data_IF_961406391616
#
_entry.id   IF_961406391616
#
_cell.length_a   1.000
_cell.length_b   1.000
_cell.length_c   1.000
_cell.angle_alpha   90.00
_cell.angle_beta   90.00
_cell.angle_gamma   90.00
#
_symmetry.space_group_name_H-M   'P 1'
#
loop_
_entity.id
_entity.type
_entity.pdbx_description
1 polymer ?
#
# COMPACT_ATOMS: atom_id res chain seq x y z
N UNK A 1 50.83 -22.28 22.67
CA UNK A 1 51.92 -22.19 22.33
C UNK A 1 51.93 -22.71 20.80
N UNK A 2 52.35 -21.86 19.68
CA UNK A 2 52.28 -22.41 18.27
C UNK A 2 50.93 -21.73 17.13
N UNK A 3 51.43 -20.64 17.10
CA UNK A 3 51.31 -20.88 15.39
C UNK A 3 51.37 -19.35 14.82
N UNK A 4 52.76 -19.43 13.53
CA UNK A 4 52.92 -18.64 12.85
C UNK A 4 51.85 -17.24 12.61
N UNK A 5 52.56 -15.78 12.48
CA UNK A 5 51.74 -15.03 11.69
C UNK A 5 52.37 -15.46 9.73
N UNK A 6 51.71 -15.00 8.63
CA UNK A 6 52.56 -13.98 7.86
C UNK A 6 52.10 -12.62 7.39
N UNK A 7 52.84 -12.25 6.71
CA UNK A 7 52.83 -10.58 6.37
C UNK A 7 51.96 -10.33 5.59
N UNK A 8 51.42 -9.28 5.31
CA UNK A 8 50.60 -8.36 4.37
C UNK A 8 50.87 -6.86 4.44
N UNK A 9 51.59 -7.08 3.23
CA UNK A 9 52.52 -5.57 2.90
C UNK A 9 51.68 -4.20 2.80
N UNK A 10 52.68 -3.19 3.27
CA UNK A 10 52.06 -1.31 3.31
C UNK A 10 52.00 -1.36 1.79
N UNK A 11 51.30 -0.30 1.29
CA UNK A 11 51.37 0.50 -0.43
C UNK A 11 50.72 1.24 0.11
N UNK A 12 50.99 2.19 -0.22
CA UNK A 12 50.39 3.88 0.11
C UNK A 12 50.04 4.41 -0.98
N UNK A 13 48.55 5.55 -0.58
CA UNK A 13 48.43 6.94 -1.36
C UNK A 13 48.50 6.68 -2.81
N UNK A 14 47.63 7.10 -3.68
CA UNK A 14 47.96 7.67 -5.16
C UNK A 14 46.57 8.55 -5.62
N UNK A 15 46.04 9.35 -5.86
CA UNK A 15 45.08 10.45 -5.67
C UNK A 15 44.95 10.58 -7.52
N UNK A 16 43.39 10.42 -8.22
CA UNK A 16 42.97 10.85 -8.70
C UNK A 16 43.17 11.52 -10.24
N UNK A 17 42.39 11.12 -11.38
CA UNK A 17 41.97 11.98 -12.33
C UNK A 17 40.60 11.30 -13.21
N UNK A 18 39.94 11.88 -13.60
CA UNK A 18 39.03 11.66 -14.44
C UNK A 18 39.38 11.33 -15.74
N UNK A 19 38.11 10.91 -16.75
CA UNK A 19 38.60 11.20 -18.23
C UNK A 19 36.91 10.48 -18.83
N UNK A 20 36.06 11.92 -18.62
CA UNK A 20 35.14 11.84 -19.67
C UNK A 20 35.29 11.75 -21.17
N UNK A 21 34.45 10.63 -21.81
CA UNK A 21 35.21 10.76 -23.19
C UNK A 21 33.81 11.08 -23.59
N UNK A 22 33.71 12.45 -24.85
CA UNK A 22 33.08 12.72 -25.46
C UNK A 22 32.63 12.30 -26.87
N UNK A 23 31.90 11.85 -27.41
CA UNK A 23 31.26 11.40 -28.51
C UNK A 23 30.40 13.02 -29.37
N UNK A 24 30.60 13.66 -29.82
CA UNK A 24 30.43 14.25 -31.44
C UNK A 24 29.62 13.32 -31.68
N UNK A 25 28.51 13.90 -32.83
CA UNK A 25 28.29 13.49 -33.70
C UNK A 25 27.19 14.58 -35.05
N UNK A 26 28.46 14.89 -35.60
CA UNK A 26 28.18 15.95 -36.40
C UNK A 26 27.56 15.21 -38.10
N UNK A 27 26.18 15.58 -38.89
CA UNK A 27 25.79 15.28 -39.89
C UNK A 27 25.62 14.96 -41.15
N UNK A 28 24.86 14.70 -42.29
CA UNK A 28 24.72 14.58 -43.49
C UNK A 28 24.39 12.89 -43.26
N UNK A 29 23.46 12.45 -45.07
CA UNK A 29 23.28 12.83 -45.26
C UNK A 29 22.39 12.44 -46.56
N UNK A 30 21.05 12.79 -47.15
CA UNK A 30 20.46 12.63 -47.81
C UNK A 30 20.24 11.78 -49.50
N UNK A 31 19.48 11.27 -49.79
CA UNK A 31 19.43 10.40 -51.28
C UNK A 31 18.80 9.39 -51.41
N UNK A 32 18.03 8.86 -52.38
CA UNK A 32 17.19 9.31 -53.32
C UNK A 32 16.74 8.44 -53.73
N UNK A 33 15.37 7.77 -54.11
CA UNK A 33 14.34 8.17 -55.52
C UNK A 33 14.43 6.76 -56.41
N UNK A 34 13.44 6.47 -57.12
CA UNK A 34 13.09 5.75 -58.22
C UNK A 34 12.81 3.98 -58.11
N UNK A 35 11.38 3.42 -58.11
CA UNK A 35 10.46 3.64 -59.46
C UNK A 35 11.35 2.71 -60.72
N UNK A 36 10.67 1.44 -60.84
CA UNK A 36 10.24 1.25 -62.40
C UNK A 36 9.13 -0.03 -62.23
N UNK A 37 8.22 -0.25 -63.21
CA UNK A 37 7.52 -1.64 -63.40
C UNK A 37 7.72 -2.09 -65.09
N UNK A 38 7.24 -3.41 -65.03
CA UNK A 38 6.56 -3.46 -66.56
C UNK A 38 6.26 -4.72 -66.12
N UNK A 39 5.20 -6.01 -67.11
CA UNK A 39 4.36 -5.59 -67.93
C UNK A 39 3.60 -6.44 -68.70
N UNK A 40 2.23 -7.01 -68.82
CA UNK A 40 1.57 -8.17 -69.84
C UNK A 40 2.10 -9.49 -69.31
N UNK A 41 0.82 -10.17 -69.66
CA UNK A 41 -0.53 -10.40 -70.10
C UNK A 41 -1.41 -11.79 -70.18
N UNK A 42 -2.19 -12.30 -69.64
CA UNK A 42 -2.96 -13.24 -70.33
C UNK A 42 -2.41 -15.08 -70.19
N UNK A 43 -3.17 -15.99 -69.22
CA UNK A 43 -4.48 -16.64 -69.81
C UNK A 43 -4.32 -17.97 -68.62
N UNK A 44 -6.17 -18.37 -68.59
CA UNK A 44 -6.23 -19.55 -67.93
C UNK A 44 -6.73 -20.14 -66.76
N UNK A 45 -7.43 -20.26 -66.34
CA UNK A 45 -7.56 -21.71 -65.66
C UNK A 45 -8.03 -21.40 -63.84
N UNK A 46 -9.00 -21.07 -63.77
CA UNK A 46 -9.72 -22.11 -62.43
C UNK A 46 -8.83 -22.54 -61.59
N UNK A 47 -8.51 -22.26 -60.41
CA UNK A 47 -8.51 -23.57 -59.00
C UNK A 47 -8.50 -22.86 -57.74
N UNK A 48 -9.65 -22.54 -57.32
CA UNK A 48 -9.43 -21.80 -55.62
C UNK A 48 -8.47 -22.66 -54.56
N UNK A 49 -7.75 -21.75 -53.94
CA UNK A 49 -7.93 -21.95 -52.39
C UNK A 49 -7.90 -20.99 -51.76
N UNK A 50 -8.98 -21.39 -50.77
CA UNK A 50 -9.31 -20.64 -49.35
C UNK A 50 -8.81 -19.46 -48.88
N UNK A 51 -9.73 -18.10 -48.41
CA UNK A 51 -8.89 -17.02 -47.74
C UNK A 51 -7.98 -17.67 -46.65
N UNK A 52 -6.50 -17.14 -46.57
CA UNK A 52 -5.83 -17.32 -45.47
C UNK A 52 -6.39 -16.05 -44.69
N UNK A 53 -7.31 -16.52 -43.50
CA UNK A 53 -7.50 -15.42 -42.39
C UNK A 53 -5.96 -15.83 -41.58
N UNK A 54 -5.24 -14.29 -42.33
CA UNK A 54 -4.26 -14.35 -41.04
C UNK A 54 -4.94 -14.03 -39.86
N UNK A 55 -4.74 -15.15 -38.33
CA UNK A 55 -5.86 -14.15 -37.28
C UNK A 55 -4.50 -13.41 -36.83
N UNK A 56 -4.88 -11.93 -37.10
CA UNK A 56 -4.57 -11.11 -36.25
C UNK A 56 -4.73 -11.15 -34.84
N UNK A 57 -3.63 -11.80 -33.76
CA UNK A 57 -3.38 -12.21 -32.44
C UNK A 57 -3.59 -10.84 -31.88
N UNK A 58 -3.98 -11.03 -31.12
CA UNK A 58 -4.47 -9.80 -30.00
C UNK A 58 -3.25 -8.67 -29.89
N UNK A 59 -2.68 -8.17 -30.25
CA UNK A 59 -1.03 -6.82 -29.82
C UNK A 59 -0.81 -7.53 -28.82
N UNK A 60 -2.15 -7.82 -27.60
CA UNK A 60 -1.25 -7.46 -26.21
C UNK A 60 -0.80 -8.87 -25.70
N UNK A 61 -1.19 -10.04 -25.94
CA UNK A 61 -0.49 -11.43 -25.78
C UNK A 61 0.71 -11.20 -25.80
N UNK A 62 1.60 -11.87 -24.77
CA UNK A 62 2.71 -12.34 -24.48
C UNK A 62 2.95 -13.76 -25.65
N UNK A 63 4.25 -13.32 -26.49
CA UNK A 63 4.40 -14.29 -27.24
C UNK A 63 4.93 -15.69 -26.70
N UNK A 64 5.61 -15.25 -25.56
CA UNK A 64 6.27 -15.87 -24.56
C UNK A 64 5.90 -16.81 -23.87
N UNK A 65 6.15 -18.31 -23.66
CA UNK A 65 5.32 -18.86 -22.26
C UNK A 65 5.75 -18.30 -21.41
N UNK A 66 6.65 -17.87 -20.60
CA UNK A 66 7.10 -17.34 -19.24
C UNK A 66 7.04 -15.27 -20.07
N UNK A 67 6.33 -14.75 -19.62
CA UNK A 67 6.36 -13.35 -19.94
C UNK A 67 6.50 -12.61 -18.10
N UNK A 68 6.80 -11.30 -18.47
CA UNK A 68 6.97 -10.34 -17.04
C UNK A 68 6.84 -8.85 -18.16
N UNK A 69 5.58 -8.29 -17.54
CA UNK A 69 5.34 -6.94 -17.61
C UNK A 69 5.60 -6.40 -16.08
N UNK A 70 6.77 -5.55 -16.60
CA UNK A 70 7.15 -3.98 -15.41
C UNK A 70 6.01 -3.09 -15.93
N UNK A 71 5.61 -2.81 -14.62
CA UNK A 71 4.56 -1.60 -14.48
C UNK A 71 5.32 -0.84 -13.64
N UNK A 72 5.47 0.42 -14.40
CA UNK A 72 6.59 1.52 -13.62
C UNK A 72 5.06 2.85 -13.48
N UNK A 73 4.53 2.57 -11.69
CA UNK A 73 3.64 3.56 -11.13
C UNK A 73 4.55 4.75 -11.25
N UNK A 74 3.27 5.64 -11.38
CA UNK A 74 3.88 7.42 -11.80
C UNK A 74 3.14 7.89 -10.69
N UNK A 75 3.44 9.01 -9.86
CA UNK A 75 2.67 9.99 -9.40
C UNK A 75 2.54 11.11 -9.99
N UNK A 76 1.46 11.95 -10.42
CA UNK A 76 1.71 13.46 -10.97
C UNK A 76 0.93 13.76 -10.10
N UNK A 77 1.43 15.52 -9.92
CA UNK A 77 0.96 16.43 -9.36
C UNK A 77 1.07 17.63 -10.05
N UNK A 78 0.54 19.01 -9.81
CA UNK A 78 0.87 19.82 -9.94
C UNK A 78 0.90 21.28 -8.82
N UNK A 79 1.67 22.13 -9.44
CA UNK A 79 2.28 23.39 -8.56
C UNK A 79 2.07 24.77 -9.28
N UNK A 80 1.23 26.01 -9.00
CA UNK A 80 0.70 27.10 -8.90
C UNK A 80 1.59 27.87 -8.68
N UNK A 81 2.07 28.62 -9.05
CA UNK A 81 3.38 30.11 -8.07
C UNK A 81 2.71 31.45 -8.61
N UNK A 82 2.20 31.93 -8.31
CA UNK A 82 1.69 33.52 -8.77
C UNK A 82 2.98 34.47 -8.21
N UNK A 83 3.91 35.43 -9.10
CA UNK A 83 4.69 35.95 -8.21
C UNK A 83 3.93 38.02 -8.80
N UNK A 84 3.39 38.51 -7.50
CA UNK A 84 3.07 39.57 -8.67
C UNK A 84 3.80 40.73 -8.50
N UNK A 85 4.01 41.93 -9.02
CA UNK A 85 4.47 42.56 -9.91
C UNK A 85 6.00 42.60 -9.93
N UNK A 86 6.04 41.29 -10.79
CA UNK A 86 6.93 40.99 -11.50
C UNK A 86 7.88 41.71 -12.22
N UNK A 87 7.50 42.83 -12.74
CA UNK A 87 8.36 43.94 -13.64
C UNK A 87 9.38 44.33 -12.50
N UNK A 88 8.46 44.63 -10.98
CA UNK A 88 9.83 45.24 -9.67
C UNK A 88 10.40 44.21 -9.11
N UNK A 89 10.47 42.79 -9.23
CA UNK A 89 11.52 42.32 -8.75
C UNK A 89 13.24 42.73 -8.99
N UNK A 90 13.69 42.34 -7.67
CA UNK A 90 14.94 43.41 -7.23
C UNK A 90 15.82 42.53 -7.39
N UNK A 91 15.99 41.54 -7.76
CA UNK A 91 16.87 40.20 -7.97
C UNK A 91 17.80 40.70 -9.00
N UNK A 92 19.22 40.81 -8.82
CA UNK A 92 20.15 40.78 -9.75
C UNK A 92 20.54 39.57 -10.31
N UNK A 93 21.12 39.52 -11.48
CA UNK A 93 21.64 38.40 -11.90
C UNK A 93 22.01 37.22 -10.98
N UNK A 94 21.89 36.15 -10.88
CA UNK A 94 22.35 34.86 -10.41
C UNK A 94 21.45 34.83 -8.83
N UNK A 95 20.65 35.80 -8.28
CA UNK A 95 19.93 35.77 -7.68
C UNK A 95 18.27 34.82 -7.78
N UNK A 96 18.10 34.45 -6.69
CA UNK A 96 17.06 34.02 -6.61
C UNK A 96 15.65 33.70 -5.81
N UNK A 97 14.46 33.70 -6.75
CA UNK A 97 13.70 33.43 -5.92
C UNK A 97 13.03 32.05 -5.64
N UNK A 98 12.27 31.85 -4.35
CA UNK A 98 11.92 30.64 -4.18
C UNK A 98 10.47 30.80 -3.83
N UNK A 99 9.60 29.57 -4.37
CA UNK A 99 8.20 29.24 -3.79
C UNK A 99 8.00 28.81 -2.72
N UNK A 100 7.12 28.73 -2.02
CA UNK A 100 6.54 27.80 -0.68
C UNK A 100 6.72 26.08 -1.16
N UNK A 101 7.04 25.58 -0.18
CA UNK A 101 7.21 24.25 -0.62
C UNK A 101 5.72 23.55 -1.10
N UNK A 102 5.82 22.55 -1.58
CA UNK A 102 4.30 21.85 -1.95
C UNK A 102 4.91 20.46 -2.21
N UNK A 103 4.07 19.50 -2.20
CA UNK A 103 4.26 17.54 -2.15
C UNK A 103 2.87 17.41 -3.02
N UNK A 104 2.58 15.78 -3.33
CA UNK A 104 1.98 14.95 -3.70
C UNK A 104 0.43 15.12 -3.41
N UNK A 105 0.64 15.16 -2.05
CA UNK A 105 -0.31 14.92 -0.84
C UNK A 105 -0.34 15.75 0.64
N UNK A 106 -1.34 16.02 1.41
CA UNK A 106 -0.53 16.20 2.44
C UNK A 106 0.41 15.20 3.88
N UNK A 107 0.04 14.36 3.36
CA UNK A 107 1.16 13.27 4.09
C UNK A 107 2.57 12.86 3.12
N UNK A 108 3.20 13.67 1.76
CA UNK A 108 3.74 13.27 1.11
C UNK A 108 5.03 13.49 1.69
N UNK A 109 6.36 13.19 1.53
CA UNK A 109 7.41 13.04 2.72
C UNK A 109 8.42 13.82 1.92
N UNK A 110 8.16 13.73 0.27
CA UNK A 110 8.66 14.34 -0.52
C UNK A 110 8.35 15.70 -0.70
N UNK A 111 9.35 16.81 -0.28
CA UNK A 111 9.01 18.44 -0.66
C UNK A 111 9.82 18.95 -1.16
N UNK A 112 9.08 19.62 -2.47
CA UNK A 112 9.27 20.31 -3.69
C UNK A 112 9.07 21.89 -3.54
N UNK A 113 10.42 22.54 -4.50
CA UNK A 113 10.03 24.01 -4.14
C UNK A 113 10.63 24.55 -6.07
N UNK A 114 9.82 25.72 -6.45
CA UNK A 114 10.14 25.86 -7.23
C UNK A 114 11.41 27.30 -7.23
N UNK A 115 12.76 27.53 -7.64
CA UNK A 115 13.37 28.43 -7.90
C UNK A 115 13.42 29.54 -9.50
N UNK A 116 13.07 30.45 -9.44
CA UNK A 116 13.45 31.52 -10.30
C UNK A 116 14.32 32.26 -10.02
N UNK A 117 14.64 33.03 -11.45
CA UNK A 117 16.22 33.68 -11.39
C UNK A 117 15.67 34.94 -12.73
N UNK A 118 15.21 35.91 -12.32
CA UNK A 118 14.33 36.81 -12.67
C UNK A 118 15.20 37.35 -13.75
N UNK A 119 16.60 37.40 -13.35
CA UNK A 119 17.83 38.17 -14.25
C UNK A 119 18.65 36.94 -15.06
N UNK A 120 18.31 35.61 -15.21
CA UNK A 120 19.21 34.73 -15.42
C UNK A 120 19.91 34.39 -14.49
N UNK A 121 20.70 32.97 -14.10
CA UNK A 121 21.55 32.71 -13.42
C UNK A 121 23.15 33.10 -13.77
N UNK A 122 23.29 32.75 -15.15
CA UNK A 122 24.87 33.13 -15.06
C UNK A 122 24.72 34.18 -16.68
N UNK A 123 26.04 34.61 -17.23
CA UNK A 123 25.83 35.15 -18.21
C UNK A 123 25.64 34.48 -19.30
N UNK A 124 25.43 33.58 -19.89
CA UNK A 124 24.72 32.60 -20.53
C UNK A 124 22.95 32.65 -20.83
N UNK A 125 22.85 32.98 -19.68
CA UNK A 125 21.13 33.52 -19.29
C UNK A 125 20.53 34.30 -19.18
N UNK A 126 21.65 35.36 -19.34
CA UNK A 126 21.34 36.78 -18.41
C UNK A 126 19.81 37.62 -19.01
N UNK A 127 19.50 37.18 -20.48
CA UNK A 127 18.53 38.05 -21.36
C UNK A 127 17.56 36.71 -20.67
N UNK A 128 17.66 36.14 -19.86
CA UNK A 128 16.57 34.88 -19.73
C UNK A 128 15.59 34.99 -18.30
N UNK A 129 14.72 34.40 -18.30
CA UNK A 129 14.70 33.65 -16.98
C UNK A 129 14.72 32.54 -17.04
N UNK A 130 15.47 31.80 -15.72
CA UNK A 130 15.86 30.65 -15.23
C UNK A 130 14.99 29.93 -14.10
N UNK A 131 14.51 28.89 -14.52
CA UNK A 131 13.51 28.38 -13.90
C UNK A 131 13.99 26.99 -13.64
N UNK A 132 13.63 26.67 -12.13
CA UNK A 132 14.21 24.51 -11.92
C UNK A 132 13.09 24.46 -10.59
N UNK A 133 12.94 23.23 -10.75
CA UNK A 133 12.50 22.58 -9.75
C UNK A 133 13.52 21.96 -8.49
N UNK A 134 13.60 22.31 -7.26
CA UNK A 134 14.28 21.63 -6.65
C UNK A 134 13.63 20.74 -5.33
N UNK A 135 14.09 19.64 -5.03
CA UNK A 135 13.73 18.35 -4.16
C UNK A 135 14.75 19.24 -2.73
N UNK A 136 13.21 19.44 -1.70
CA UNK A 136 14.22 20.57 -0.65
C UNK A 136 13.99 19.28 -0.01
N UNK A 137 13.37 18.37 0.47
CA UNK A 137 13.43 17.55 1.23
C UNK A 137 12.75 16.25 1.42
N UNK A 138 13.70 14.81 1.59
CA UNK A 138 13.00 13.95 0.80
C UNK A 138 13.76 12.50 1.98
N UNK A 139 12.40 11.94 2.38
CA UNK A 139 12.91 10.36 3.21
C UNK A 139 13.88 9.27 2.53
N UNK A 140 13.85 9.45 0.79
CA UNK A 140 14.68 8.44 0.12
C UNK A 140 16.21 8.97 -0.01
N UNK A 141 16.54 7.80 -0.31
CA UNK A 141 18.14 7.94 -0.84
C UNK A 141 18.52 8.69 -2.17
N UNK A 142 16.89 8.67 -3.91
CA UNK A 142 16.88 9.56 -4.72
C UNK A 142 15.03 9.33 -4.94
N UNK A 143 15.03 10.47 -6.19
CA UNK A 143 14.10 10.70 -6.56
C UNK A 143 14.30 10.28 -8.10
N UNK A 144 13.24 9.90 -8.98
CA UNK A 144 13.11 10.22 -10.34
C UNK A 144 12.03 11.07 -10.81
N UNK A 145 12.07 11.77 -11.35
CA UNK A 145 10.93 12.75 -11.91
C UNK A 145 11.03 13.22 -13.12
N UNK A 146 10.14 13.28 -13.98
CA UNK A 146 9.70 14.37 -14.88
C UNK A 146 8.77 15.49 -14.58
N UNK A 147 9.07 16.45 -15.00
CA UNK A 147 8.53 18.19 -15.15
C UNK A 147 8.62 18.59 -16.07
N UNK A 148 6.73 19.65 -15.93
CA UNK A 148 6.90 20.11 -17.12
C UNK A 148 6.60 21.81 -16.16
N UNK A 149 7.29 22.63 -16.89
CA UNK A 149 6.82 23.87 -16.41
C UNK A 149 5.88 24.73 -17.90
N UNK A 150 5.12 25.60 -17.15
CA UNK A 150 4.32 26.63 -18.28
C UNK A 150 4.26 27.92 -17.30
N UNK A 151 3.64 29.07 -18.69
CA UNK A 151 3.33 30.63 -17.79
C UNK A 151 1.87 30.00 -18.12
N UNK A 152 0.64 30.59 -17.31
CA UNK A 152 -1.03 30.63 -17.65
C UNK A 152 -0.90 32.23 -18.06
N UNK A 153 -1.70 32.04 -19.20
CA UNK A 153 -2.00 33.65 -19.83
C UNK A 153 -3.06 34.13 -19.14
N UNK A 154 -3.92 35.41 -19.49
CA UNK A 154 -4.75 35.98 -18.96
C UNK A 154 -5.88 35.11 -19.01
N UNK A 155 -6.30 33.97 -19.24
CA UNK A 155 -7.30 32.98 -19.79
C UNK A 155 -6.89 32.10 -18.89
N UNK A 156 -5.79 32.00 -18.21
CA UNK A 156 -5.48 30.78 -17.18
C UNK A 156 -5.29 29.85 -18.32
N UNK A 157 -5.10 29.60 -19.49
CA UNK A 157 -4.20 28.41 -20.29
C UNK A 157 -3.04 28.50 -20.09
N UNK A 158 -2.21 27.46 -20.37
CA UNK A 158 -1.00 27.16 -20.44
C UNK A 158 -0.34 27.65 -21.70
N UNK A 159 0.85 28.35 -21.57
CA UNK A 159 1.51 28.98 -23.10
C UNK A 159 2.85 28.81 -22.38
N UNK A 160 3.74 28.74 -23.52
CA UNK A 160 5.24 28.57 -23.50
C UNK A 160 5.84 27.36 -22.59
N UNK A 161 5.07 26.21 -22.77
CA UNK A 161 6.02 25.10 -22.00
C UNK A 161 6.99 24.49 -22.48
N UNK A 162 7.63 23.95 -21.57
CA UNK A 162 8.92 23.22 -21.46
C UNK A 162 8.97 21.75 -20.64
N UNK A 163 9.05 20.84 -20.95
CA UNK A 163 9.16 19.58 -20.17
C UNK A 163 10.24 18.89 -20.24
N UNK A 164 10.74 17.99 -19.56
CA UNK A 164 11.91 17.57 -19.08
C UNK A 164 12.03 16.10 -20.23
N UNK A 165 12.83 16.04 -20.85
CA UNK A 165 13.15 14.94 -22.01
C UNK A 165 12.97 13.53 -21.24
N UNK A 166 13.44 13.05 -19.67
CA UNK A 166 13.49 12.41 -19.35
C UNK A 166 12.93 12.32 -17.54
N UNK A 167 12.67 11.33 -16.91
CA UNK A 167 12.65 12.11 -15.47
C UNK A 167 14.14 11.51 -14.81
N UNK A 168 14.54 12.69 -14.19
CA UNK A 168 16.06 13.03 -14.04
C UNK A 168 16.14 12.55 -12.24
N UNK A 169 17.44 12.50 -11.90
CA UNK A 169 17.31 11.86 -10.58
C UNK A 169 18.08 12.97 -9.63
N UNK A 170 16.78 13.06 -8.43
CA UNK A 170 16.84 14.18 -7.28
C UNK A 170 17.33 13.48 -6.10
N UNK A 171 18.52 14.55 -5.77
CA UNK A 171 18.64 13.70 -4.21
C UNK A 171 18.09 15.35 -3.50
N UNK A 172 18.51 15.12 -1.92
CA UNK A 172 17.85 16.58 -1.13
C UNK A 172 18.78 17.58 -1.49
N UNK A 173 18.00 18.48 -1.94
CA UNK A 173 19.07 20.36 -2.49
C UNK A 173 19.16 20.14 -3.40
N UNK A 174 18.64 19.08 -4.44
CA UNK A 174 19.19 19.36 -6.01
C UNK A 174 18.06 19.50 -6.75
N UNK A 175 18.36 20.36 -7.41
CA UNK A 175 17.35 20.90 -8.95
C UNK A 175 17.73 20.36 -10.09
N UNK A 176 16.49 20.62 -10.92
CA UNK A 176 16.70 20.43 -12.37
C UNK A 176 15.95 21.13 -12.55
N UNK A 177 15.82 21.78 -14.48
CA UNK A 177 14.94 23.26 -14.77
C UNK A 177 15.57 23.44 -16.01
N UNK A 178 15.78 24.69 -16.24
CA UNK A 178 15.54 25.17 -17.84
C UNK A 178 16.47 26.50 -17.42
N UNK A 179 17.95 26.71 -17.97
CA UNK A 179 18.65 27.65 -17.63
C UNK A 179 18.25 29.29 -18.38
N UNK A 180 17.59 28.31 -19.88
CA UNK A 180 16.87 29.54 -20.65
C UNK A 180 15.46 29.33 -20.66
N UNK A 181 14.54 29.62 -19.89
CA UNK A 181 13.23 29.00 -19.53
C UNK A 181 12.65 29.83 -20.35
N UNK A 182 12.90 31.02 -20.65
CA UNK A 182 11.68 32.65 -21.17
C UNK A 182 12.54 33.51 -21.74
N UNK A 183 12.53 33.76 -22.98
CA UNK A 183 13.93 35.23 -22.88
C UNK A 183 12.78 36.48 -22.39
N UNK A 184 13.65 37.30 -21.67
CA UNK A 184 12.85 38.31 -20.72
C UNK A 184 12.27 39.77 -22.05
N UNK A 185 12.72 39.85 -22.74
CA UNK A 185 11.73 40.78 -23.37
C UNK A 185 10.56 40.66 -24.03
N UNK A 186 10.80 39.54 -24.58
CA UNK A 186 9.33 38.37 -25.11
C UNK A 186 8.23 38.74 -23.42
N UNK A 187 8.86 38.22 -22.60
CA UNK A 187 8.12 37.52 -21.37
C UNK A 187 7.02 39.28 -20.72
N UNK A 188 8.29 40.38 -21.19
CA UNK A 188 7.59 41.78 -20.67
C UNK A 188 6.76 42.52 -21.55
N UNK A 189 7.24 41.85 -22.74
CA UNK A 189 6.47 42.54 -24.21
C UNK A 189 4.84 42.39 -23.33
N UNK A 190 3.79 43.47 -23.10
CA UNK A 190 2.22 43.51 -22.85
C UNK A 190 1.60 42.85 -24.37
N UNK A 191 2.30 42.91 -25.29
CA UNK A 191 1.62 42.56 -26.11
C UNK A 191 1.49 40.80 -26.39
N UNK A 192 2.02 40.09 -25.32
CA UNK A 192 2.60 38.71 -25.67
C UNK A 192 1.17 37.62 -24.52
N UNK A 193 0.70 39.36 -23.40
CA UNK A 193 -0.71 38.56 -22.72
C UNK A 193 0.27 37.74 -21.42
N UNK A 194 1.34 37.64 -21.20
CA UNK A 194 2.26 36.49 -20.33
C UNK A 194 2.05 37.03 -18.45
N UNK A 195 1.67 38.82 -18.37
CA UNK A 195 1.89 39.09 -17.19
C UNK A 195 0.92 40.13 -17.23
N UNK A 196 -0.41 39.57 -16.98
CA UNK A 196 -1.73 39.88 -17.00
C UNK A 196 -1.87 40.76 -15.54
N UNK A 197 -1.61 42.23 -15.73
CA UNK A 197 -1.85 42.56 -13.90
C UNK A 197 -0.56 42.57 -13.41
N UNK A 198 0.56 42.77 -13.95
CA UNK A 198 2.07 42.32 -13.81
C UNK A 198 2.57 41.22 -12.69
N UNK A 199 1.45 39.98 -12.94
CA UNK A 199 1.39 38.69 -12.93
C UNK A 199 1.94 38.06 -13.12
N UNK A 200 3.27 37.52 -13.10
CA UNK A 200 4.11 36.18 -13.67
C UNK A 200 3.37 34.87 -12.83
N UNK A 201 2.42 33.85 -13.65
CA UNK A 201 1.88 33.10 -13.16
C UNK A 201 2.80 31.49 -13.50
N UNK A 202 3.43 30.74 -13.01
CA UNK A 202 3.64 29.57 -13.17
C UNK A 202 3.69 28.47 -12.93
N UNK A 203 2.87 27.87 -13.98
CA UNK A 203 2.26 26.32 -13.71
C UNK A 203 3.36 24.94 -13.67
N UNK A 204 3.47 24.37 -12.69
CA UNK A 204 4.63 23.00 -12.50
C UNK A 204 4.01 22.02 -12.45
N UNK A 205 4.11 20.71 -13.47
CA UNK A 205 3.65 19.55 -13.37
C UNK A 205 4.81 18.69 -12.88
N UNK A 206 4.42 17.79 -12.05
CA UNK A 206 5.52 17.17 -11.55
C UNK A 206 4.85 15.80 -11.65
N UNK A 207 5.94 14.55 -12.31
CA UNK A 207 5.80 13.20 -12.33
C UNK A 207 7.12 12.44 -11.55
N UNK A 208 6.42 11.79 -10.22
CA UNK A 208 7.31 11.08 -9.76
C UNK A 208 7.06 9.52 -10.15
N UNK A 209 8.07 9.32 -10.40
CA UNK A 209 8.30 7.46 -10.29
C UNK A 209 8.21 6.90 -8.82
N UNK A 210 7.26 6.49 -8.69
CA UNK A 210 6.92 5.76 -7.28
C UNK A 210 7.71 4.29 -7.30
N UNK A 211 6.67 3.46 -7.73
CA UNK A 211 7.09 1.76 -7.65
C UNK A 211 7.27 0.72 -8.94
N UNK A 212 8.15 -0.10 -8.74
CA UNK A 212 8.35 -0.42 -10.34
C UNK A 212 7.72 -2.15 -9.78
N UNK A 213 6.28 -2.45 -10.15
CA UNK A 213 6.18 -3.65 -10.14
C UNK A 213 5.92 -4.71 -11.56
N UNK A 214 6.83 -5.59 -11.04
CA UNK A 214 6.81 -7.10 -11.93
C UNK A 214 5.48 -7.84 -11.83
N UNK A 215 5.22 -8.13 -12.91
CA UNK A 215 4.02 -9.19 -12.79
C UNK A 215 4.76 -9.88 -13.98
N UNK A 216 4.88 -11.18 -13.42
CA UNK A 216 5.02 -12.52 -13.91
C UNK A 216 4.10 -13.45 -14.39
N UNK A 217 3.79 -14.04 -15.47
CA UNK A 217 2.84 -14.91 -15.61
C UNK A 217 3.54 -15.83 -16.74
N UNK A 218 2.24 -17.00 -16.67
CA UNK A 218 3.32 -18.21 -17.63
C UNK A 218 1.40 -18.29 -18.65
N UNK A 219 1.58 -18.45 -19.80
CA UNK A 219 0.31 -18.37 -20.77
C UNK A 219 0.07 -19.75 -20.58
N UNK A 220 -0.70 -20.56 -19.68
CA UNK A 220 -1.79 -21.35 -19.90
C UNK A 220 -2.95 -21.32 -20.78
N UNK A 221 -3.22 -22.19 -21.89
CA UNK A 221 -4.50 -22.64 -22.51
C UNK A 221 -5.78 -21.83 -22.13
N UNK A 222 -5.69 -21.55 -20.52
CA UNK A 222 -6.82 -21.23 -19.69
C UNK A 222 -7.49 -20.03 -19.88
N UNK A 223 -7.25 -19.43 -20.40
CA UNK A 223 -7.55 -17.69 -20.70
C UNK A 223 -8.19 -17.48 -21.81
N UNK A 224 -8.08 -18.64 -22.68
CA UNK A 224 -9.60 -18.54 -23.34
C UNK A 224 -10.70 -18.60 -23.26
N UNK A 225 -11.35 -19.02 -21.94
CA UNK A 225 -12.38 -19.17 -21.09
C UNK A 225 -12.29 -18.23 -20.17
N UNK A 226 -13.51 -17.35 -20.10
CA UNK A 226 -14.23 -16.82 -19.18
C UNK A 226 -14.41 -17.65 -17.79
N UNK A 227 -13.69 -17.71 -17.23
CA UNK A 227 -14.06 -18.93 -16.09
C UNK A 227 -14.84 -17.74 -15.15
N UNK A 228 -15.83 -18.09 -14.65
CA UNK A 228 -16.45 -17.47 -13.15
C UNK A 228 -15.92 -17.22 -12.39
N UNK A 229 -16.25 -16.25 -11.45
CA UNK A 229 -15.74 -16.65 -10.24
C UNK A 229 -16.27 -17.49 -9.60
N UNK A 230 -15.14 -18.22 -8.55
CA UNK A 230 -15.34 -19.69 -7.67
C UNK A 230 -16.43 -18.95 -6.59
N UNK A 231 -17.53 -20.05 -6.40
CA UNK A 231 -18.96 -19.51 -5.63
C UNK A 231 -19.31 -20.32 -4.47
N UNK A 232 -18.29 -20.72 -4.28
CA UNK A 232 -18.18 -22.25 -2.80
C UNK A 232 -18.62 -21.29 -1.76
N UNK A 233 -18.03 -20.23 -1.39
CA UNK A 233 -18.42 -19.58 -0.48
C UNK A 233 -19.84 -18.66 -0.36
N UNK A 234 -20.08 -18.17 -1.17
CA UNK A 234 -21.56 -17.89 -1.68
C UNK A 234 -22.88 -19.08 -1.29
N UNK A 235 -22.23 -20.16 -1.87
CA UNK A 235 -23.27 -21.15 -1.93
C UNK A 235 -23.39 -22.01 -0.87
N UNK A 236 -22.50 -21.88 0.14
CA UNK A 236 -22.43 -22.32 1.43
C UNK A 236 -22.75 -21.78 2.60
N UNK A 237 -22.81 -20.18 2.07
CA UNK A 237 -23.93 -19.40 3.43
C UNK A 237 -25.17 -19.58 2.85
N UNK A 238 -25.50 -19.84 1.52
CA UNK A 238 -26.92 -19.75 1.23
C UNK A 238 -27.27 -21.23 1.73
N UNK A 239 -26.95 -22.27 2.20
CA UNK A 239 -27.19 -23.61 2.66
C UNK A 239 -27.23 -23.38 4.21
N UNK A 240 -26.22 -22.41 4.89
CA UNK A 240 -27.01 -22.30 6.41
C UNK A 240 -27.75 -21.45 6.41
N UNK A 241 -28.08 -20.49 5.34
CA UNK A 241 -29.14 -19.63 5.72
C UNK A 241 -30.76 -19.83 5.06
N UNK A 242 -31.03 -20.87 4.13
CA UNK A 242 -31.72 -21.52 3.70
C UNK A 242 -31.83 -23.19 4.57
N UNK A 243 -31.14 -23.78 5.81
CA UNK A 243 -31.27 -24.44 6.77
C UNK A 243 -31.52 -26.21 5.86
N UNK A 244 -31.48 -26.09 4.91
CA UNK A 244 -31.61 -27.09 3.61
C UNK A 244 -30.54 -28.13 4.01
N UNK A 245 -31.46 -29.44 4.55
CA UNK A 245 -30.48 -30.74 4.63
C UNK A 245 -29.48 -30.21 6.34
N UNK A 246 -29.84 -29.31 6.97
CA UNK A 246 -29.19 -29.61 8.21
C UNK A 246 -29.50 -31.07 9.24
N UNK A 247 -28.70 -31.33 9.73
CA UNK A 247 -28.99 -32.41 10.48
C UNK A 247 -28.43 -32.23 11.99
N UNK A 248 -28.40 -30.87 12.52
CA UNK A 248 -27.97 -30.71 14.17
C UNK A 248 -28.25 -29.62 14.14
N UNK A 249 -29.11 -29.21 15.47
CA UNK A 249 -29.51 -28.17 16.01
C UNK A 249 -29.05 -27.86 17.43
N UNK A 250 -28.61 -26.57 16.97
CA UNK A 250 -27.61 -25.58 18.17
C UNK A 250 -28.77 -24.29 18.72
N UNK A 251 -29.03 -24.73 20.01
CA UNK A 251 -29.92 -23.30 20.44
C UNK A 251 -28.58 -22.24 21.31
N UNK A 252 -29.07 -21.34 21.06
CA UNK A 252 -27.77 -20.39 21.59
C UNK A 252 -29.08 -19.61 22.43
N UNK A 253 -28.96 -20.00 24.08
CA UNK A 253 -29.10 -18.95 25.06
C UNK A 253 -28.43 -17.19 25.15
N UNK A 254 -29.07 -16.19 25.39
CA UNK A 254 -28.55 -15.01 25.86
C UNK A 254 -28.43 -14.72 27.36
N UNK A 255 -27.33 -14.55 28.00
CA UNK A 255 -27.14 -14.66 29.72
C UNK A 255 -27.80 -13.52 30.22
N UNK A 256 -27.51 -12.14 28.80
CA UNK A 256 -28.77 -10.93 28.74
C UNK A 256 -30.28 -10.72 28.67
N UNK A 257 -30.43 -11.84 29.10
CA UNK A 257 -32.20 -11.89 28.44
C UNK A 257 -32.98 -11.89 27.28
N UNK A 258 -32.00 -12.29 26.24
CA UNK A 258 -32.57 -12.05 25.01
C UNK A 258 -33.19 -13.76 24.70
N UNK A 259 -34.37 -13.19 23.67
CA UNK A 259 -34.95 -14.70 22.73
C UNK A 259 -33.54 -15.79 22.70
N UNK A 260 -33.71 -17.13 23.37
CA UNK A 260 -32.93 -17.96 22.20
C UNK A 260 -33.17 -17.74 21.01
N UNK A 261 -31.83 -18.06 20.27
CA UNK A 261 -31.92 -18.22 18.92
C UNK A 261 -31.85 -19.80 18.57
N UNK A 262 -32.71 -20.59 17.81
CA UNK A 262 -31.93 -21.77 17.07
C UNK A 262 -31.23 -21.43 16.02
N UNK A 263 -30.64 -21.76 15.62
CA UNK A 263 -29.22 -22.54 14.59
C UNK A 263 -29.36 -24.04 13.93
N UNK A 264 -29.68 -24.03 12.67
CA UNK A 264 -29.99 -25.30 11.99
C UNK A 264 -28.79 -25.46 11.62
N UNK A 265 -27.51 -26.34 11.68
CA UNK A 265 -26.44 -26.85 10.79
C UNK A 265 -26.02 -28.50 10.75
N UNK A 266 -24.39 -28.11 9.91
CA UNK A 266 -24.69 -29.34 9.04
C UNK A 266 -22.82 -30.12 9.83
N UNK A 267 -23.36 -31.19 10.83
CA UNK A 267 -22.21 -31.85 11.24
C UNK A 267 -21.00 -31.93 10.39
N UNK A 268 -21.30 -32.11 9.09
CA UNK A 268 -20.10 -32.61 8.54
C UNK A 268 -19.24 -31.27 8.04
N UNK A 269 -19.69 -30.26 8.03
CA UNK A 269 -19.51 -28.72 7.70
C UNK A 269 -18.02 -28.22 9.04
N UNK A 270 -18.89 -28.27 10.34
CA UNK A 270 -18.69 -27.93 11.18
C UNK A 270 -17.79 -28.92 11.76
N UNK A 271 -17.89 -30.27 12.03
CA UNK A 271 -16.61 -30.88 11.92
C UNK A 271 -15.53 -30.91 11.57
N UNK A 272 -15.37 -30.51 9.99
CA UNK A 272 -14.49 -30.06 9.00
C UNK A 272 -13.59 -28.83 9.44
N UNK A 273 -14.34 -28.01 10.27
CA UNK A 273 -13.77 -26.89 10.37
C UNK A 273 -12.78 -25.99 11.94
N UNK A 274 -14.04 -27.21 12.73
CA UNK A 274 -13.49 -27.75 14.23
C UNK A 274 -13.05 -28.49 14.69
N UNK A 275 -12.61 -28.84 15.57
CA UNK A 275 -11.83 -30.14 15.89
C UNK A 275 -12.58 -30.14 17.32
N UNK A 276 -12.84 -29.19 17.93
CA UNK A 276 -14.10 -29.08 19.14
C UNK A 276 -15.61 -29.71 18.82
N UNK A 277 -16.08 -29.17 17.73
CA UNK A 277 -17.06 -29.87 16.76
C UNK A 277 -17.13 -31.25 16.34
N UNK A 278 -15.78 -31.63 16.24
CA UNK A 278 -15.46 -32.92 15.68
C UNK A 278 -15.34 -33.71 16.53
N UNK A 279 -14.78 -33.04 17.78
CA UNK A 279 -15.47 -34.01 19.04
C UNK A 279 -16.16 -33.86 19.67
N UNK A 280 -17.14 -33.09 19.39
CA UNK A 280 -18.41 -33.40 20.07
C UNK A 280 -19.51 -33.85 19.12
N UNK A 281 -19.48 -33.84 17.83
CA UNK A 281 -20.07 -35.59 17.12
C UNK A 281 -19.73 -36.74 17.34
N UNK A 282 -18.09 -36.59 17.74
CA UNK A 282 -17.45 -38.34 17.05
C UNK A 282 -18.00 -39.06 18.39
N UNK A 283 -17.92 -38.39 19.22
CA UNK A 283 -17.94 -38.92 20.86
C UNK A 283 -19.55 -39.40 20.75
N UNK A 284 -19.77 -40.30 21.58
CA UNK A 284 -21.73 -40.60 21.69
C UNK A 284 -21.80 -39.72 23.44
N UNK A 285 -22.01 -38.65 23.18
CA UNK A 285 -22.25 -37.61 24.39
C UNK A 285 -23.86 -37.62 24.03
N UNK A 286 -24.40 -36.65 25.04
CA UNK A 286 -26.19 -36.38 24.85
C UNK A 286 -26.57 -35.81 23.53
N UNK A 287 -25.34 -35.16 23.27
CA UNK A 287 -25.78 -34.47 21.94
C UNK A 287 -25.40 -34.68 20.69
N UNK A 288 -24.77 -36.06 20.64
CA UNK A 288 -24.65 -36.86 19.76
C UNK A 288 -26.48 -37.95 19.66
N UNK A 289 -26.86 -38.29 20.37
CA UNK A 289 -28.28 -39.05 20.50
C UNK A 289 -29.15 -38.08 20.17
N UNK A 290 -28.99 -36.48 20.38
CA UNK A 290 -30.33 -35.92 20.80
C UNK A 290 -30.24 -34.95 19.35
N UNK A 291 -29.26 -35.37 18.18
CA UNK A 291 -28.74 -34.12 17.16
C UNK A 291 -29.01 -32.68 17.64
N UNK A 292 -29.08 -32.57 19.09
CA UNK A 292 -28.94 -30.86 19.25
C UNK A 292 -27.98 -30.92 20.77
N UNK A 293 -27.77 -29.51 21.00
CA UNK A 293 -27.10 -29.14 21.77
C UNK A 293 -27.34 -27.02 22.05
N UNK A 294 -27.41 -26.91 23.37
CA UNK A 294 -27.51 -25.47 23.90
C UNK A 294 -26.06 -25.18 23.83
N UNK A 295 -26.16 -23.79 24.15
CA UNK A 295 -24.93 -22.84 24.36
C UNK A 295 -25.57 -21.77 24.74
N UNK A 296 -24.90 -21.70 25.87
CA UNK A 296 -24.89 -20.60 26.75
C UNK A 296 -24.37 -19.36 27.13
N UNK A 297 -22.91 -19.60 26.90
CA UNK A 297 -21.61 -18.56 27.55
C UNK A 297 -21.49 -17.88 25.61
N UNK A 298 -22.46 -17.76 24.79
CA UNK A 298 -22.23 -16.85 24.03
C UNK A 298 -22.68 -16.49 23.15
N UNK A 299 -22.87 -14.69 22.98
CA UNK A 299 -24.20 -14.46 23.00
C UNK A 299 -24.88 -14.49 21.28
N UNK A 300 -26.29 -14.58 20.88
CA UNK A 300 -26.53 -15.12 19.07
C UNK A 300 -25.85 -14.49 18.32
N UNK A 301 -25.42 -13.55 18.18
CA UNK A 301 -25.11 -12.64 16.99
C UNK A 301 -23.64 -12.86 16.89
N UNK A 302 -22.92 -13.45 18.07
CA UNK A 302 -21.32 -13.52 17.99
C UNK A 302 -21.44 -15.00 17.65
N UNK A 303 -22.15 -15.76 17.87
CA UNK A 303 -22.54 -17.48 17.55
C UNK A 303 -22.68 -17.35 15.77
N UNK A 304 -23.96 -16.45 15.70
CA UNK A 304 -24.06 -16.73 13.93
C UNK A 304 -22.70 -16.44 13.46
N UNK A 305 -22.53 -15.06 13.56
CA UNK A 305 -20.69 -14.83 13.01
C UNK A 305 -20.06 -15.68 12.93
N UNK A 306 -19.78 -16.41 14.15
CA UNK A 306 -18.53 -17.29 14.13
C UNK A 306 -19.17 -18.95 13.26
N UNK A 307 -20.75 -18.80 12.90
CA UNK A 307 -20.91 -20.12 12.13
C UNK A 307 -20.99 -19.68 10.48
N UNK A 308 -21.10 -18.63 10.34
CA UNK A 308 -20.87 -17.86 8.94
C UNK A 308 -19.44 -17.99 8.78
N UNK A 309 -18.94 -17.81 9.65
CA UNK A 309 -16.98 -17.83 9.18
C UNK A 309 -16.43 -19.57 8.97
N UNK A 310 -17.23 -20.43 9.64
CA UNK A 310 -17.44 -21.90 9.39
C UNK A 310 -17.56 -22.32 8.32
N UNK A 311 -18.63 -21.43 7.66
CA UNK A 311 -19.20 -21.88 5.95
C UNK A 311 -18.48 -21.63 4.74
N UNK A 312 -18.21 -19.98 5.19
CA UNK A 312 -17.65 -19.09 4.22
C UNK A 312 -16.37 -18.69 4.39
N UNK A 313 -15.21 -18.65 5.24
CA UNK A 313 -14.27 -18.51 6.30
C UNK A 313 -14.37 -17.06 5.79
N UNK A 314 -15.28 -16.16 6.34
CA UNK A 314 -15.44 -14.54 6.38
C UNK A 314 -16.54 -14.19 7.29
N UNK A 315 -15.80 -13.34 8.33
CA UNK A 315 -16.94 -12.38 9.07
C UNK A 315 -16.28 -11.03 8.72
N UNK A 316 -17.99 -10.87 8.15
CA UNK A 316 -17.76 -9.29 7.87
C UNK A 316 -17.95 -8.96 8.93
N UNK A 317 -18.98 -8.58 9.85
CA UNK A 317 -18.98 -8.03 11.19
C UNK A 317 -18.04 -8.04 12.73
N UNK A 318 -16.84 -8.50 12.40
CA UNK A 318 -15.76 -8.81 12.95
C UNK A 318 -15.36 -7.71 13.76
N UNK A 319 -15.19 -6.44 13.13
CA UNK A 319 -15.01 -5.30 13.87
C UNK A 319 -15.86 -4.79 14.87
N UNK A 320 -17.43 -5.49 15.04
CA UNK A 320 -18.34 -4.83 15.85
C UNK A 320 -18.16 -5.57 17.30
N UNK A 321 -17.30 -6.87 17.17
CA UNK A 321 -17.59 -7.97 18.41
C UNK A 321 -16.21 -8.61 18.40
N UNK A 322 -15.01 -8.28 18.02
CA UNK A 322 -13.43 -8.75 18.24
C UNK A 322 -13.46 -9.38 19.66
N UNK A 323 -13.63 -8.38 20.49
CA UNK A 323 -13.72 -8.94 22.00
C UNK A 323 -14.25 -10.40 22.08
N UNK A 324 -15.77 -10.26 21.81
CA UNK A 324 -16.29 -11.65 22.24
C UNK A 324 -16.02 -12.82 21.35
N UNK A 325 -15.76 -12.61 19.91
CA UNK A 325 -15.52 -13.29 19.16
C UNK A 325 -13.84 -14.06 18.76
N UNK A 326 -13.39 -13.37 19.81
CA UNK A 326 -12.08 -14.15 20.15
C UNK A 326 -11.84 -15.11 20.70
N UNK A 327 -12.68 -14.49 21.61
CA UNK A 327 -13.43 -16.02 23.20
C UNK A 327 -13.90 -17.18 22.50
N UNK A 328 -14.83 -16.74 20.99
CA UNK A 328 -15.28 -17.72 20.58
C UNK A 328 -14.85 -18.77 19.64
N UNK A 329 -13.98 -17.90 18.93
CA UNK A 329 -12.94 -18.32 18.00
C UNK A 329 -11.79 -19.15 19.04
N UNK A 330 -11.23 -18.89 19.92
CA UNK A 330 -10.45 -19.91 20.81
C UNK A 330 -11.23 -21.10 21.35
N UNK A 331 -12.32 -20.95 21.87
CA UNK A 331 -13.47 -22.17 22.26
C UNK A 331 -14.17 -23.26 21.46
N UNK A 332 -13.73 -22.22 19.86
CA UNK A 332 -14.17 -23.74 18.60
C UNK A 332 -13.29 -23.98 18.07
N UNK A 333 -11.47 -23.15 18.71
CA UNK A 333 -10.22 -23.75 18.07
C UNK A 333 -10.57 -22.94 16.21
N UNK A 334 -10.60 -22.15 16.27
CA UNK A 334 -10.89 -21.16 14.87
C UNK A 334 -9.41 -20.50 14.86
N UNK A 335 -8.30 -21.09 14.73
CA UNK A 335 -7.30 -20.21 14.74
C UNK A 335 -6.86 -19.01 14.05
N UNK A 336 -7.65 -19.26 12.32
CA UNK A 336 -7.51 -18.34 11.73
C UNK A 336 -8.64 -17.39 12.14
N UNK A 337 -9.98 -17.30 12.70
CA UNK A 337 -10.57 -16.37 13.14
C UNK A 337 -9.88 -15.53 14.21
N UNK A 338 -9.33 -16.63 15.11
CA UNK A 338 -8.90 -16.02 16.28
C UNK A 338 -7.95 -14.86 15.62
N UNK A 339 -6.79 -14.86 14.95
CA UNK A 339 -5.78 -13.85 14.37
C UNK A 339 -6.55 -13.07 13.45
N UNK A 340 -7.50 -13.05 12.75
CA UNK A 340 -8.24 -11.77 11.97
C UNK A 340 -9.18 -11.06 13.38
N UNK A 341 -9.49 -11.68 14.87
CA UNK A 341 -10.10 -11.01 15.56
C UNK A 341 -8.90 -9.90 16.30
N UNK A 342 -7.40 -10.65 16.28
CA UNK A 342 -6.18 -10.09 16.93
C UNK A 342 -6.00 -8.83 15.89
N UNK A 343 -6.10 -9.17 14.73
CA UNK A 343 -6.08 -8.27 13.42
C UNK A 343 -7.26 -6.62 13.95
N UNK A 344 -8.26 -6.95 14.12
CA UNK A 344 -9.16 -5.85 14.49
C UNK A 344 -9.00 -5.36 15.60
N UNK A 345 -8.63 -5.87 16.69
CA UNK A 345 -8.65 -5.39 18.12
C UNK A 345 -7.10 -4.42 17.69
N UNK A 346 -6.16 -4.87 16.97
CA UNK A 346 -4.99 -4.31 17.24
C UNK A 346 -4.99 -2.50 16.75
N UNK A 347 -6.25 -2.74 15.58
CA UNK A 347 -6.33 -1.31 15.01
C UNK A 347 -7.66 -0.47 15.69
N UNK A 348 -8.20 -1.11 16.52
CA UNK A 348 -8.88 -0.34 17.42
C UNK A 348 -8.05 0.15 19.12
N UNK A 349 -6.65 0.01 19.09
CA UNK A 349 -6.08 0.23 19.93
C UNK A 349 -5.78 1.72 20.41
N UNK A 350 -6.59 2.01 22.06
CA UNK A 350 -6.70 3.35 22.07
C UNK A 350 -5.92 3.72 23.35
N UNK A 351 -5.80 4.78 24.05
CA UNK A 351 -5.24 4.87 25.36
C UNK A 351 -5.60 4.18 26.62
N UNK A 352 -7.22 4.45 25.90
CA UNK A 352 -8.33 4.29 27.21
C UNK A 352 -8.25 2.24 27.26
N UNK A 353 -8.19 2.03 25.80
CA UNK A 353 -8.42 0.64 25.79
C UNK A 353 -7.34 -0.22 25.89
N UNK A 354 -5.91 -0.44 26.22
CA UNK A 354 -5.06 -0.53 25.48
C UNK A 354 -4.48 -1.64 26.74
N UNK A 355 -5.03 -1.81 28.20
CA UNK A 355 -4.75 -2.22 29.19
C UNK A 355 -5.62 -3.68 29.13
N UNK A 356 -6.86 -3.47 28.92
CA UNK A 356 -8.21 -4.16 28.61
C UNK A 356 -7.62 -5.04 27.39
N UNK A 357 -6.97 -4.88 26.08
CA UNK A 357 -6.75 -5.44 25.21
C UNK A 357 -5.99 -5.96 25.18
N UNK A 358 -4.45 -5.91 26.29
CA UNK A 358 -3.24 -6.51 26.90
C UNK A 358 -3.97 -8.10 27.77
N UNK A 359 -4.95 -7.26 28.42
CA UNK A 359 -5.63 -8.64 29.30
C UNK A 359 -6.46 -9.96 28.36
N UNK A 360 -6.98 -9.25 27.67
CA UNK A 360 -8.02 -10.13 26.79
C UNK A 360 -7.21 -10.89 25.85
N UNK A 361 -5.83 -10.38 25.30
CA UNK A 361 -4.51 -10.93 24.52
C UNK A 361 -3.77 -11.93 25.33
N UNK A 362 -3.61 -11.73 26.62
CA UNK A 362 -3.09 -12.93 27.30
C UNK A 362 -4.37 -13.85 27.85
N UNK A 363 -5.39 -13.62 28.08
CA UNK A 363 -6.66 -14.65 28.10
C UNK A 363 -6.79 -15.74 27.66
N UNK A 364 -6.81 -15.05 26.20
CA UNK A 364 -6.73 -16.27 25.17
C UNK A 364 -5.44 -16.49 24.61
N UNK A 365 -4.63 -16.14 25.00
CA UNK A 365 -2.85 -16.72 24.78
C UNK A 365 -3.23 -16.07 22.51
N UNK A 366 -3.47 -14.88 22.35
CA UNK A 366 -3.48 -14.41 21.65
C UNK A 366 -2.00 -13.06 21.35
N UNK A 367 -1.45 -14.33 20.66
CA UNK A 367 0.49 -13.57 20.74
C UNK A 367 0.51 -12.60 20.07
N UNK A 368 -0.07 -12.60 18.62
CA UNK A 368 0.41 -11.48 18.11
C UNK A 368 -0.22 -9.83 18.80
N UNK A 369 -1.57 -9.88 18.85
CA UNK A 369 -2.03 -8.68 19.71
C UNK A 369 -1.68 -8.62 20.89
N UNK A 370 -1.13 -9.69 21.81
CA UNK A 370 -0.14 -8.99 23.52
C UNK A 370 1.10 -8.52 22.52
N UNK A 371 2.15 -8.81 21.64
CA UNK A 371 3.21 -8.07 21.47
C UNK A 371 2.58 -7.17 21.15
N UNK A 372 1.93 -6.29 20.17
CA UNK A 372 1.26 -4.78 19.59
C UNK A 372 0.85 -4.26 20.99
N UNK A 373 0.04 -4.90 21.62
CA UNK A 373 -0.79 -3.91 22.88
C UNK A 373 0.25 -3.45 23.79
N UNK A 374 1.26 -4.63 24.15
CA UNK A 374 2.38 -4.07 25.20
C UNK A 374 3.35 -3.38 24.20
N UNK A 375 3.46 -3.03 23.25
CA UNK A 375 4.59 -1.69 22.51
C UNK A 375 3.46 -0.35 22.32
N UNK A 376 2.32 -0.81 21.90
CA UNK A 376 1.40 0.53 22.37
C UNK A 376 1.34 1.24 23.39
N UNK A 377 1.33 0.13 24.38
CA UNK A 377 1.45 0.29 26.27
C UNK A 377 2.60 1.44 26.59
N UNK A 378 4.02 0.91 25.66
CA UNK A 378 5.24 1.45 25.80
C UNK A 378 5.43 2.75 25.40
N UNK A 379 4.80 2.71 24.47
CA UNK A 379 5.03 3.75 23.81
C UNK A 379 3.72 5.18 23.69
N UNK A 380 2.60 4.66 24.46
CA UNK A 380 1.92 5.86 24.95
C UNK A 380 1.65 5.91 26.60
N UNK A 381 2.81 5.48 27.44
CA UNK A 381 3.21 5.08 28.70
C UNK A 381 2.69 6.37 29.15
N UNK A 382 2.95 7.89 29.15
CA UNK A 382 2.54 8.87 29.91
C UNK A 382 0.92 8.86 30.02
N UNK A 383 0.49 8.49 29.02
CA UNK A 383 -1.03 9.13 29.09
C UNK A 383 -1.82 7.66 29.87
N UNK A 384 -1.67 6.69 29.50
CA UNK A 384 -2.01 5.43 30.06
C UNK A 384 -2.20 5.33 31.17
N UNK A 385 -0.68 5.89 31.78
CA UNK A 385 -0.94 5.76 32.92
C UNK A 385 -1.48 6.55 34.09
N UNK A 386 -2.40 7.57 33.31
CA UNK A 386 -3.56 8.12 34.17
C UNK A 386 -4.62 7.11 33.88
N UNK A 387 -4.84 6.11 33.22
CA UNK A 387 -6.48 5.91 33.18
C UNK A 387 -6.65 4.92 34.23
N UNK A 388 -8.22 4.76 34.68
CA UNK A 388 -8.72 4.15 35.13
C UNK A 388 -8.36 2.50 35.12
N UNK A 389 -7.94 2.36 33.68
CA UNK A 389 -7.66 0.42 33.55
C UNK A 389 -6.66 0.56 33.31
N UNK A 390 -5.54 1.39 33.59
CA UNK A 390 -4.36 0.77 33.67
C UNK A 390 -3.89 1.31 35.59
N UNK A 391 -5.04 1.38 36.05
CA UNK A 391 -4.86 1.09 38.06
C UNK A 391 -5.53 -0.16 38.15
N UNK A 392 -6.36 -0.66 36.69
CA UNK A 392 -6.74 -1.88 37.04
C UNK A 392 -5.74 -3.18 37.04
N UNK A 393 -5.27 -2.68 35.77
CA UNK A 393 -4.41 -3.71 35.30
C UNK A 393 -2.70 -3.96 35.87
N UNK A 394 -2.68 -2.96 36.90
CA UNK A 394 -1.25 -2.93 38.10
C UNK A 394 -1.95 -3.81 39.10
N UNK A 395 -3.15 -3.60 39.49
CA UNK A 395 -3.81 -4.69 40.74
C UNK A 395 -4.26 -5.68 40.51
N UNK A 396 -4.63 -6.13 39.20
CA UNK A 396 -4.95 -7.53 38.98
C UNK A 396 -4.05 -8.38 38.09
N UNK A 397 -3.04 -7.65 37.37
CA UNK A 397 -2.52 -8.47 36.64
C UNK A 397 -1.18 -8.09 36.77
N UNK A 398 -0.28 -8.27 37.64
CA UNK A 398 1.09 -7.70 38.18
C UNK A 398 2.16 -8.54 37.38
N UNK A 399 1.93 -9.72 37.15
CA UNK A 399 2.93 -10.84 35.83
C UNK A 399 3.02 -10.00 34.73
N UNK A 400 1.73 -9.59 34.02
CA UNK A 400 1.57 -9.03 32.65
C UNK A 400 2.36 -7.47 32.66
N UNK A 401 1.98 -6.70 33.73
CA UNK A 401 3.07 -5.58 34.06
C UNK A 401 4.33 -6.05 34.26
N UNK A 402 4.75 -6.60 34.57
CA UNK A 402 5.96 -7.25 35.26
C UNK A 402 6.82 -7.58 33.47
N UNK A 403 5.73 -7.91 32.56
CA UNK A 403 6.15 -8.70 31.11
C UNK A 403 6.61 -7.16 30.18
N UNK A 404 5.32 -6.01 30.52
CA UNK A 404 5.73 -4.75 29.98
C UNK A 404 6.48 -3.76 30.35
N UNK A 405 6.90 -3.75 31.60
CA UNK A 405 8.36 -2.87 32.23
C UNK A 405 9.58 -3.77 31.71
N UNK A 406 9.10 -5.43 31.38
CA UNK A 406 10.80 -5.81 30.54
C UNK A 406 10.73 -5.31 29.07
N UNK A 407 9.26 -5.66 28.21
CA UNK A 407 9.59 -4.58 27.53
C UNK A 407 10.09 -3.29 26.99
N UNK A 408 9.99 -2.85 28.14
CA UNK A 408 10.10 -1.00 27.64
C UNK A 408 11.53 -1.13 28.89
N UNK A 409 12.46 -1.82 29.14
CA UNK A 409 13.67 -1.49 29.32
C UNK A 409 14.71 -1.97 28.77
N UNK A 410 14.06 -3.45 28.05
CA UNK A 410 14.90 -3.95 26.75
C UNK A 410 15.00 -2.93 25.32
N UNK A 411 13.83 -2.16 25.58
CA UNK A 411 13.38 -1.29 23.91
C UNK A 411 13.00 -2.50 22.79
N UNK A 412 12.50 -3.68 23.15
CA UNK A 412 12.56 -4.62 22.25
C UNK A 412 10.70 -5.46 22.54
N UNK A 413 9.88 -4.95 21.09
CA UNK A 413 8.60 -5.97 21.00
C UNK A 413 9.10 -7.40 21.98
N UNK A 414 8.30 -7.68 22.49
CA UNK A 414 8.03 -8.78 22.92
C UNK A 414 7.76 -9.94 21.93
N UNK A 415 8.94 -11.12 21.82
CA UNK A 415 8.42 -12.11 20.64
C UNK A 415 7.47 -12.78 20.90
N UNK A 416 7.01 -12.95 19.37
CA UNK A 416 5.46 -13.71 18.90
C UNK A 416 5.58 -14.79 19.56
N UNK A 417 5.41 -15.46 20.62
CA UNK A 417 4.87 -16.36 20.94
C UNK A 417 3.73 -17.24 20.34
N UNK A 418 3.56 -18.12 18.93
CA UNK A 418 2.47 -18.79 17.80
C UNK A 418 1.95 -19.56 19.23
N UNK A 419 2.68 -20.26 19.98
CA UNK A 419 1.57 -21.72 20.71
C UNK A 419 1.98 -21.40 22.16
N UNK A 420 0.68 -20.76 23.16
CA UNK A 420 0.99 -21.67 24.87
C UNK A 420 0.11 -22.49 24.72
N UNK A 421 0.23 -23.27 25.50
CA UNK A 421 -1.08 -23.71 25.67
C UNK A 421 -1.99 -22.99 26.49
N UNK A 422 -3.55 -23.35 26.32
CA UNK A 422 -4.25 -22.13 27.29
C UNK A 422 -4.13 -22.46 28.44
N UNK A 423 -4.21 -21.09 28.95
CA UNK A 423 -4.36 -20.70 30.42
C UNK A 423 -5.60 -21.71 31.14
N UNK A 424 -5.68 -21.87 32.70
CA UNK A 424 -6.75 -22.51 33.44
C UNK A 424 -7.37 -21.31 34.09
N UNK A 425 -8.58 -21.44 33.41
CA UNK A 425 -9.86 -20.13 33.59
C UNK A 425 -10.61 -20.34 34.73
N UNK A 426 -10.23 -19.05 35.44
CA UNK A 426 -10.66 -18.93 36.28
C UNK A 426 -12.43 -19.15 36.37
N UNK A 427 -13.60 -19.53 36.97
CA UNK A 427 -14.71 -19.67 36.91
C UNK A 427 -15.18 -17.95 37.93
N UNK A 428 -15.49 -17.09 37.00
CA UNK A 428 -15.80 -15.75 37.34
C UNK A 428 -16.39 -14.92 36.28
N UNK A 429 -18.40 -14.87 36.97
CA UNK A 429 -18.99 -13.75 35.65
C UNK A 429 -18.54 -12.47 35.92
N UNK A 430 -17.75 -11.98 34.62
CA UNK A 430 -17.75 -10.38 34.59
C UNK A 430 -18.92 -10.14 33.74
N UNK A 431 -19.92 -10.04 34.84
CA UNK A 431 -21.01 -8.71 33.98
C UNK A 431 -20.15 -7.66 33.56
N UNK A 432 -20.38 -7.33 32.20
CA UNK A 432 -20.16 -6.12 31.67
C UNK A 432 -21.36 -4.95 31.92
#
# INVERSE_FOLDING_TARGET
MGTDKPKKAVGDLGKDKSRVIAMEVAGMINEEVVSSGSGHSIHGRSISPCPSTASHGDPLLPVAENWCHTQVKVVKFNYMWTINNFSFCREEMGEVLKSSTFSSGCNDKLKWCLRINPKGLDEESRDYLSLYLLLVACNKSEVRAKFKFSILNAKREETKAMESQRAYRFVQGKDWGFKKFIRRDFLLDEANGLLPGDRLSIFCEVSVVAETVNITGQTNVSQLFKVPPCRLSEDMNELFDKKQFSDFTLICKSDSGGSPQTFYIHKAILSARSRVFAAMFEHHMQESDTNMTTVDDIEPEVMRELLVYMYTGQAKYIDQMAQSLIAAADKYQLDRLKVMCEQSLCYQLTTENACLTLMLADMYSAGQLRAHAINFINVNAQEIMTTEGWHEFVRDHPKLLEEVFKALALHQTPPVVVSQPPKKRPKHNCTY
#
